data_IF_022957132252
#
_entry.id   IF_022957132252
#
_cell.length_a   1.000
_cell.length_b   1.000
_cell.length_c   1.000
_cell.angle_alpha   90.00
_cell.angle_beta   90.00
_cell.angle_gamma   90.00
#
_symmetry.space_group_name_H-M   'P 1'
#
loop_
_entity.id
_entity.type
_entity.pdbx_description
1 polymer ?
#
# COMPACT_ATOMS: atom_id res chain seq x y z
N UNK A 1 -20.58 -5.48 9.22
CA UNK A 1 -19.16 -4.81 9.37
C UNK A 1 -18.22 -4.96 8.30
N UNK A 2 -18.09 -6.07 7.36
CA UNK A 2 -17.34 -7.16 6.50
C UNK A 2 -17.42 -5.87 5.08
N UNK A 3 -18.57 -5.26 5.10
CA UNK A 3 -18.59 -4.52 3.93
C UNK A 3 -17.98 -3.30 3.73
N UNK A 4 -17.56 -2.50 4.77
CA UNK A 4 -16.57 -1.39 4.72
C UNK A 4 -14.97 -1.97 4.89
N UNK A 5 -14.83 -2.89 5.59
CA UNK A 5 -13.57 -3.67 5.39
C UNK A 5 -13.13 -4.23 4.37
N UNK A 6 -13.88 -5.11 3.29
CA UNK A 6 -13.81 -5.16 1.65
C UNK A 6 -13.81 -4.44 0.66
N UNK A 7 -14.64 -2.81 1.38
CA UNK A 7 -14.28 -1.61 0.44
C UNK A 7 -12.90 -0.76 1.01
N UNK A 8 -12.14 -1.40 2.24
CA UNK A 8 -11.08 -0.62 2.54
C UNK A 8 -10.10 -0.98 1.72
N UNK A 9 -10.33 -2.41 1.67
CA UNK A 9 -9.29 -3.33 1.00
C UNK A 9 -9.56 -2.92 -0.19
N UNK A 10 -10.19 -2.94 -1.11
CA UNK A 10 -10.49 -2.97 -2.59
C UNK A 10 -9.73 -1.47 -2.88
N UNK A 11 -10.21 -0.23 -1.75
CA UNK A 11 -9.22 0.91 -2.40
C UNK A 11 -7.89 1.13 -1.99
N UNK A 12 -7.55 0.30 -0.77
CA UNK A 12 -5.83 0.42 -1.05
C UNK A 12 -5.20 -0.23 -2.30
N UNK A 13 -5.86 -1.81 -2.48
CA UNK A 13 -5.39 -2.22 -3.90
C UNK A 13 -5.16 -1.27 -5.08
N UNK A 14 -6.39 -0.89 -5.27
CA UNK A 14 -6.57 0.24 -6.51
C UNK A 14 -5.47 1.57 -6.60
N UNK A 15 -5.43 1.94 -4.90
CA UNK A 15 -4.10 3.45 -4.58
C UNK A 15 -2.94 2.52 -5.12
N UNK A 16 -2.44 0.53 -4.70
CA UNK A 16 -0.91 0.12 -4.44
C UNK A 16 -1.33 0.00 -6.17
N UNK A 17 -2.34 -0.47 -6.72
CA UNK A 17 -1.74 -0.57 -8.62
C UNK A 17 -1.63 0.74 -9.30
N UNK A 18 -2.46 2.01 -9.37
CA UNK A 18 -1.65 2.74 -9.72
C UNK A 18 -0.75 3.64 -9.49
N UNK A 19 -0.06 3.50 -7.89
CA UNK A 19 1.49 3.69 -7.25
C UNK A 19 2.38 2.99 -8.46
N UNK A 20 2.50 1.99 -8.96
CA UNK A 20 3.15 0.67 -9.14
C UNK A 20 2.82 1.23 -10.83
N UNK A 21 2.58 1.88 -11.19
CA UNK A 21 2.24 2.44 -12.91
C UNK A 21 2.48 3.79 -12.65
N UNK A 22 2.62 4.42 -11.91
CA UNK A 22 3.62 5.91 -11.67
C UNK A 22 5.03 5.09 -11.52
N UNK A 23 5.38 4.39 -10.39
CA UNK A 23 6.99 4.14 -10.33
C UNK A 23 7.29 3.55 -11.86
N UNK A 24 6.44 2.62 -12.45
CA UNK A 24 6.91 2.12 -13.93
C UNK A 24 7.34 3.45 -14.67
N UNK A 25 6.51 4.44 -14.48
CA UNK A 25 7.11 5.40 -15.35
C UNK A 25 7.85 6.78 -14.66
N UNK A 26 8.41 6.26 -13.45
CA UNK A 26 9.11 7.44 -12.67
C UNK A 26 10.17 8.32 -13.40
N UNK A 27 10.63 9.53 -13.57
CA UNK A 27 11.86 9.45 -14.56
C UNK A 27 13.31 10.36 -12.94
N UNK A 28 12.05 10.67 -12.28
CA UNK A 28 13.42 10.77 -11.11
C UNK A 28 13.62 10.12 -9.85
N UNK A 29 14.74 10.17 -9.22
CA UNK A 29 14.79 8.99 -8.37
C UNK A 29 13.91 9.70 -7.02
N UNK A 30 13.11 11.50 -6.53
CA UNK A 30 12.18 11.33 -5.67
C UNK A 30 11.13 11.22 -5.83
N UNK A 31 10.59 11.36 -7.38
CA UNK A 31 9.34 10.78 -7.94
C UNK A 31 8.97 8.93 -7.53
N UNK A 32 10.48 8.05 -7.26
CA UNK A 32 10.30 7.11 -7.30
C UNK A 32 10.34 6.78 -5.77
N UNK A 33 10.93 7.26 -4.92
CA UNK A 33 10.85 7.37 -3.66
C UNK A 33 9.68 7.55 -3.26
N UNK A 34 8.98 8.87 -3.45
CA UNK A 34 7.46 9.25 -3.48
C UNK A 34 6.59 8.37 -3.29
N UNK A 35 6.52 7.42 -4.71
CA UNK A 35 5.72 6.08 -4.79
C UNK A 35 6.37 5.27 -4.53
N UNK A 36 7.08 4.78 -3.92
CA UNK A 36 7.41 4.04 -3.05
C UNK A 36 6.81 4.00 -1.72
N UNK A 37 6.93 4.81 -1.08
CA UNK A 37 6.66 5.40 0.26
C UNK A 37 4.73 5.29 0.41
N UNK A 38 4.39 5.54 -0.93
CA UNK A 38 3.27 5.52 -0.83
C UNK A 38 2.86 3.76 -0.99
N UNK A 39 3.06 3.47 -1.70
CA UNK A 39 2.71 1.68 -1.71
C UNK A 39 3.26 0.94 -0.56
N UNK A 40 4.00 1.52 0.47
CA UNK A 40 4.48 1.09 1.31
C UNK A 40 3.47 1.65 2.51
N UNK A 41 2.73 2.34 2.61
CA UNK A 41 1.87 2.90 3.10
C UNK A 41 0.33 2.41 3.12
N UNK A 42 -0.13 1.85 2.11
CA UNK A 42 -1.28 1.50 1.76
C UNK A 42 -0.60 -0.56 2.09
N UNK A 43 0.48 -0.75 1.74
CA UNK A 43 0.67 -2.28 1.87
C UNK A 43 0.30 -2.77 3.55
N UNK A 44 1.03 -1.67 4.49
CA UNK A 44 0.76 -1.79 5.74
C UNK A 44 -0.46 -1.82 6.04
N UNK A 45 -1.45 -0.57 5.76
CA UNK A 45 -2.92 -0.70 5.98
C UNK A 45 -3.54 -1.53 5.73
N UNK A 46 -3.28 -2.37 4.33
CA UNK A 46 -3.80 -3.84 3.96
C UNK A 46 -3.75 -5.23 4.89
N UNK A 47 -2.03 -5.04 5.49
CA UNK A 47 -1.78 -6.46 6.40
C UNK A 47 -2.54 -5.78 7.76
N UNK A 48 -2.68 -4.95 7.69
CA UNK A 48 -3.85 -4.50 9.35
C UNK A 48 -5.09 -4.34 8.86
N UNK A 49 -5.87 -4.78 7.70
CA UNK A 49 -6.84 -4.72 7.60
C UNK A 49 -7.07 -6.37 7.24
N UNK A 50 -6.24 -7.24 6.60
CA UNK A 50 -6.50 -8.56 7.11
C UNK A 50 -6.43 -9.06 7.77
N UNK A 51 -5.56 -7.92 9.05
CA UNK A 51 -5.45 -9.10 9.96
C UNK A 51 -4.13 -9.94 9.92
N UNK A 52 -3.11 -9.64 8.52
CA UNK A 52 -1.88 -10.27 8.40
C UNK A 52 -1.30 -9.03 9.34
N UNK A 53 -1.36 -8.96 10.33
CA UNK A 53 -0.35 -8.32 11.77
C UNK A 53 1.34 -8.91 10.99
N UNK A 54 2.38 -8.49 10.36
CA UNK A 54 3.90 -9.11 10.74
C UNK A 54 3.94 -9.14 12.38
N UNK A 55 3.48 -9.97 12.96
CA UNK A 55 3.94 -10.71 14.39
C UNK A 55 5.67 -10.25 14.19
N UNK A 56 6.30 -9.11 14.76
CA UNK A 56 7.88 -8.87 15.08
C UNK A 56 8.23 -8.13 13.80
N UNK A 57 8.83 -7.04 13.87
CA UNK A 57 9.98 -5.86 13.92
C UNK A 57 10.58 -6.18 15.32
N UNK A 58 11.11 -6.86 15.96
CA UNK A 58 11.49 -7.09 17.42
C UNK A 58 12.70 -6.38 16.97
N UNK A 59 13.19 -5.30 17.41
CA UNK A 59 14.51 -5.07 17.60
C UNK A 59 15.95 -5.25 16.95
#
# INVERSE_FOLDING_TARGET
MTDVKDLLIRGSEKVIAHYRLLLASAKTEKERELYLSRIEREQRLLDQLQGSLPGRIAA
#
